data_IF_313445887350
#
_entry.id   IF_313445887350
#
_cell.length_a   1.000
_cell.length_b   1.000
_cell.length_c   1.000
_cell.angle_alpha   90.00
_cell.angle_beta   90.00
_cell.angle_gamma   90.00
#
_symmetry.space_group_name_H-M   'P 1'
#
loop_
_entity.id
_entity.type
_entity.pdbx_description
1 polymer ?
#
# COMPACT_ATOMS: atom_id res chain seq x y z
N UNK A 1 6.99 -18.91 -22.93
CA UNK A 1 6.06 -17.55 -22.49
C UNK A 1 5.85 -17.47 -21.18
N UNK A 2 6.23 -17.00 -20.57
CA UNK A 2 6.05 -16.10 -19.06
C UNK A 2 5.09 -14.80 -19.46
N UNK A 3 3.63 -14.83 -18.42
CA UNK A 3 2.66 -13.87 -18.85
C UNK A 3 3.27 -12.35 -18.31
N UNK A 4 2.95 -11.15 -19.07
CA UNK A 4 3.21 -10.03 -18.64
C UNK A 4 2.60 -10.16 -16.96
N UNK A 5 3.20 -9.95 -16.20
CA UNK A 5 2.92 -9.55 -14.46
C UNK A 5 2.01 -8.56 -14.81
N UNK A 6 1.16 -8.33 -14.87
CA UNK A 6 0.21 -7.56 -14.28
C UNK A 6 0.28 -7.02 -12.66
N UNK A 7 0.99 -5.61 -12.42
CA UNK A 7 0.75 -5.43 -11.76
C UNK A 7 -0.39 -5.36 -10.67
N UNK A 8 -0.58 -6.07 -9.97
CA UNK A 8 -1.89 -6.18 -9.21
C UNK A 8 -1.80 -5.03 -8.10
N UNK A 9 -2.55 -3.67 -7.86
CA UNK A 9 -2.05 -2.89 -7.06
C UNK A 9 -3.23 -3.51 -5.93
N UNK A 10 -2.74 -3.85 -4.83
CA UNK A 10 -3.97 -4.35 -3.96
C UNK A 10 -3.64 -2.83 -2.54
N UNK A 11 -4.55 -2.70 -2.12
CA UNK A 11 -4.92 -1.84 -0.60
C UNK A 11 -3.81 -2.83 0.13
N UNK A 12 -3.52 -1.78 1.32
CA UNK A 12 -2.85 -2.35 2.61
C UNK A 12 -3.52 -3.33 3.53
N UNK A 13 -4.71 -3.02 3.33
CA UNK A 13 -6.20 -4.21 3.93
C UNK A 13 -5.79 -5.26 2.80
N UNK A 14 -6.06 -5.29 1.56
CA UNK A 14 -5.97 -6.65 0.85
C UNK A 14 -4.29 -7.29 1.01
N UNK A 15 -3.39 -6.92 1.08
CA UNK A 15 -2.21 -7.31 1.46
C UNK A 15 -2.14 -7.46 3.24
N UNK A 16 -2.66 -7.31 3.88
CA UNK A 16 -3.00 -7.70 5.08
C UNK A 16 -3.34 -8.72 5.61
N UNK A 17 -4.98 -8.47 4.75
CA UNK A 17 -5.84 -10.24 4.64
C UNK A 17 -5.15 -11.31 4.47
N UNK A 18 -4.42 -11.06 3.40
CA UNK A 18 -3.60 -12.51 2.57
C UNK A 18 -2.38 -12.89 3.15
N UNK A 19 -1.72 -12.03 3.78
CA UNK A 19 -0.63 -12.49 5.00
C UNK A 19 -1.30 -12.95 6.18
N UNK A 20 -1.95 -12.69 6.12
CA UNK A 20 -3.25 -13.71 7.85
C UNK A 20 -2.49 -12.43 8.82
N UNK A 21 -2.27 -11.22 8.49
CA UNK A 21 -2.13 -10.50 10.03
C UNK A 21 -3.26 -9.70 10.39
N UNK A 22 -2.79 -9.23 11.74
CA UNK A 22 -3.93 -8.48 12.35
C UNK A 22 -3.78 -7.19 12.39
N UNK A 23 -4.36 -6.13 12.40
CA UNK A 23 -4.29 -4.47 12.28
C UNK A 23 -3.09 -4.15 13.57
N UNK A 24 -3.34 -5.21 14.54
CA UNK A 24 -1.84 -4.73 15.94
C UNK A 24 -0.59 -4.86 15.19
N UNK A 25 -0.72 -6.61 14.38
CA UNK A 25 0.91 -6.89 14.31
C UNK A 25 1.23 -5.64 13.21
N UNK A 26 0.83 -5.67 12.22
CA UNK A 26 1.08 -4.50 11.39
C UNK A 26 1.28 -2.99 11.95
N UNK A 27 0.86 -2.68 12.62
CA UNK A 27 0.75 -1.35 13.71
C UNK A 27 1.80 -1.40 14.53
N UNK A 28 2.19 -2.54 15.38
CA UNK A 28 3.45 -3.19 16.12
C UNK A 28 4.34 -3.16 15.15
N UNK A 29 4.84 -3.43 13.81
CA UNK A 29 5.97 -3.69 13.36
C UNK A 29 6.10 -1.84 13.00
N UNK A 30 5.28 -1.47 12.68
CA UNK A 30 5.54 -0.17 12.15
C UNK A 30 5.76 0.54 13.29
N UNK A 31 5.95 0.59 14.66
CA UNK A 31 6.03 1.41 15.74
C UNK A 31 5.18 2.58 16.03
N UNK A 32 4.22 2.24 15.81
CA UNK A 32 2.78 3.05 15.77
C UNK A 32 1.44 2.43 15.98
N UNK A 33 0.27 3.17 16.71
CA UNK A 33 -0.42 2.98 17.43
C UNK A 33 -1.72 2.19 16.68
N UNK A 34 -2.37 1.41 16.74
CA UNK A 34 -3.38 1.16 16.25
C UNK A 34 -4.07 2.12 15.64
N UNK A 35 -4.65 3.03 16.66
CA UNK A 35 -5.43 4.10 15.18
C UNK A 35 -4.76 4.58 14.56
N UNK A 36 -3.80 4.83 14.65
CA UNK A 36 -3.10 5.86 13.67
C UNK A 36 -2.98 4.65 12.40
N UNK A 37 -2.40 3.57 13.19
CA UNK A 37 -2.49 2.48 11.34
C UNK A 37 -4.10 2.75 10.88
N UNK A 38 -5.13 2.54 11.44
CA UNK A 38 -6.52 2.40 10.81
C UNK A 38 -6.46 3.24 10.18
N UNK A 39 -6.61 4.86 10.94
CA UNK A 39 -6.45 5.89 10.15
C UNK A 39 -5.76 5.87 8.64
N UNK A 40 -4.42 4.88 9.01
CA UNK A 40 -3.80 5.01 6.90
C UNK A 40 -4.37 4.09 6.47
N UNK A 41 -5.14 3.05 6.87
CA UNK A 41 -5.65 1.90 6.19
C UNK A 41 -6.78 2.36 5.52
N UNK A 42 -7.67 3.01 6.05
CA UNK A 42 -9.24 3.65 5.43
C UNK A 42 -8.23 4.55 4.86
N UNK A 43 -7.03 5.11 4.34
CA UNK A 43 -7.68 6.60 3.36
C UNK A 43 -7.47 7.88 4.18
N UNK A 44 -7.44 7.85 5.18
CA UNK A 44 -7.64 9.02 6.09
C UNK A 44 -6.43 9.55 6.51
N UNK A 45 -4.96 8.99 5.99
CA UNK A 45 -3.49 9.45 6.10
C UNK A 45 -2.52 8.32 5.12
N UNK A 46 -1.51 9.22 5.05
CA UNK A 46 -0.82 8.16 3.70
C UNK A 46 0.08 7.41 4.78
N UNK A 47 0.66 6.09 3.83
CA UNK A 47 1.88 5.60 4.52
C UNK A 47 3.22 6.25 3.89
N UNK A 48 4.30 6.21 4.65
CA UNK A 48 5.44 6.53 4.02
C UNK A 48 6.43 5.44 3.45
N UNK A 49 7.49 6.05 2.64
CA UNK A 49 7.81 4.96 1.96
C UNK A 49 8.53 3.72 2.99
N UNK A 50 9.04 4.37 4.24
CA UNK A 50 9.52 3.42 5.04
C UNK A 50 8.76 2.73 6.04
N UNK A 51 7.59 3.22 5.99
CA UNK A 51 6.11 2.48 6.36
C UNK A 51 5.83 1.27 5.41
N UNK A 52 5.70 1.78 3.83
CA UNK A 52 5.76 0.54 3.00
C UNK A 52 6.59 -0.38 3.17
N UNK A 53 7.63 0.02 3.57
CA UNK A 53 8.93 -0.79 2.69
C UNK A 53 8.82 -2.08 4.39
N UNK A 54 8.22 -1.62 5.28
CA UNK A 54 8.32 -2.52 6.61
C UNK A 54 7.04 -3.40 6.15
N UNK A 55 5.98 -2.87 5.48
CA UNK A 55 4.41 -3.16 5.48
C UNK A 55 4.83 -5.14 4.39
N UNK A 56 6.13 -4.55 3.30
CA UNK A 56 6.29 -5.26 2.16
C UNK A 56 6.83 -6.54 2.77
N UNK A 57 7.77 -6.09 3.68
CA UNK A 57 8.82 -7.45 4.36
C UNK A 57 7.64 -8.19 5.05
N UNK A 58 6.74 -7.49 5.96
CA UNK A 58 5.80 -7.79 7.01
C UNK A 58 4.42 -8.86 6.05
N UNK A 59 3.96 -8.51 4.70
CA UNK A 59 3.09 -9.23 4.04
C UNK A 59 3.81 -9.95 3.25
N UNK A 60 5.24 -9.81 3.08
CA UNK A 60 5.65 -10.58 1.54
C UNK A 60 4.99 -10.18 0.54
N UNK A 61 5.03 -8.79 0.29
CA UNK A 61 4.08 -7.95 -0.79
C UNK A 61 5.38 -7.49 -1.15
N UNK A 62 5.31 -7.55 -2.75
CA UNK A 62 6.43 -6.25 -3.26
C UNK A 62 5.59 -4.74 -3.31
N UNK A 63 6.19 -3.77 -2.95
CA UNK A 63 6.30 -2.86 -2.79
C UNK A 63 5.79 -2.10 -3.74
N UNK A 64 5.99 -2.18 -5.03
CA UNK A 64 5.46 -1.78 -6.31
C UNK A 64 3.83 -2.11 -6.22
N UNK A 65 2.76 -3.10 -5.51
CA UNK A 65 2.21 -3.56 -5.26
C UNK A 65 1.22 -1.95 -4.73
N UNK A 66 1.77 -1.34 -3.31
CA UNK A 66 0.90 -0.20 -2.77
C UNK A 66 1.50 0.99 -3.22
N UNK A 67 1.98 1.14 -4.24
CA UNK A 67 2.18 2.32 -5.22
C UNK A 67 1.35 2.29 -6.20
N UNK A 68 0.24 2.93 -6.71
CA UNK A 68 -0.83 3.51 -7.60
C UNK A 68 0.82 3.87 -8.23
N UNK A 69 1.07 3.81 -9.24
CA UNK A 69 1.88 4.35 -10.63
C UNK A 69 0.41 5.15 -10.39
N UNK A 70 0.67 6.18 -10.44
CA UNK A 70 -0.41 7.27 -10.64
C UNK A 70 0.23 7.94 -11.80
N UNK A 71 -0.25 7.30 -12.99
CA UNK A 71 -0.20 7.93 -13.82
C UNK A 71 -1.35 9.12 -13.21
N UNK A 72 -1.04 10.28 -12.85
CA UNK A 72 -1.81 11.87 -12.84
C UNK A 72 -1.94 11.24 -14.51
N UNK A 73 -3.33 11.07 -14.96
CA UNK A 73 -3.53 12.13 -16.27
C UNK A 73 -2.94 13.26 -16.18
N UNK A 74 -2.10 13.59 -17.05
CA UNK A 74 -1.87 14.98 -17.17
C UNK A 74 -3.21 15.69 -17.28
N UNK A 75 -3.15 17.13 -16.28
CA UNK A 75 -4.17 17.53 -16.38
C UNK A 75 -3.22 18.95 -17.62
N UNK A 76 -3.11 17.95 -18.59
CA UNK A 76 -3.74 18.95 -20.20
C UNK A 76 -4.58 19.38 -20.73
N UNK A 77 -5.08 20.53 -19.62
CA UNK A 77 -6.07 21.38 -20.07
C UNK A 77 -5.65 20.87 -21.63
N UNK A 78 -6.62 20.39 -23.00
CA UNK A 78 -6.05 21.12 -23.96
C UNK A 78 -6.98 22.76 -24.37
N UNK A 79 -5.92 23.24 -24.55
CA UNK A 79 -6.04 25.22 -24.94
C UNK A 79 -6.95 24.37 -26.37
N UNK A 80 -7.71 25.17 -26.56
CA UNK A 80 -8.23 25.10 -27.27
C UNK A 80 -7.48 25.87 -28.88
#
# INVERSE_FOLDING_TARGET
>A
MSEPNKGLIITVKAARINADKSQEDAANSLGISITAYKRKENGLSRFYVDEIAVLSRLFKVNMTNFFEAQCHKKTRKELG
#
